data_IF_123297492091
#
_entry.id   IF_123297492091
#
_cell.length_a   1.000
_cell.length_b   1.000
_cell.length_c   1.000
_cell.angle_alpha   90.00
_cell.angle_beta   90.00
_cell.angle_gamma   90.00
#
_symmetry.space_group_name_H-M   'P 1'
#
loop_
_entity.id
_entity.type
_entity.pdbx_description
1 polymer ?
#
# COMPACT_ATOMS: atom_id res chain seq x y z
N UNK A 1 13.25 22.62 -10.78
CA UNK A 1 11.64 21.90 -10.47
C UNK A 1 11.59 20.48 -10.18
N UNK A 2 11.03 20.70 -8.68
CA UNK A 2 11.11 19.20 -8.09
C UNK A 2 9.89 18.66 -8.49
N UNK A 3 9.73 17.08 -8.45
CA UNK A 3 8.99 16.61 -8.79
C UNK A 3 8.08 15.62 -7.66
N UNK A 4 7.01 16.06 -6.80
CA UNK A 4 6.50 15.51 -5.97
C UNK A 4 6.45 14.08 -5.97
N UNK A 5 5.61 14.10 -7.20
CA UNK A 5 5.48 11.99 -7.41
C UNK A 5 7.20 11.41 -7.54
N UNK A 6 8.05 11.98 -7.85
CA UNK A 6 9.27 11.27 -7.14
C UNK A 6 9.42 11.26 -6.02
N UNK A 7 9.08 11.94 -5.14
CA UNK A 7 9.07 12.03 -3.90
C UNK A 7 8.63 11.21 -3.18
N UNK A 8 7.12 11.32 -3.42
CA UNK A 8 6.29 10.44 -3.20
C UNK A 8 6.10 8.90 -3.49
N UNK A 9 7.12 8.87 -4.48
CA UNK A 9 7.13 7.53 -5.17
C UNK A 9 8.32 6.77 -3.89
N UNK A 10 9.09 7.48 -3.68
CA UNK A 10 10.61 7.23 -2.70
C UNK A 10 9.73 7.13 -1.58
N UNK A 11 8.79 7.85 -1.20
CA UNK A 11 8.30 7.41 0.26
C UNK A 11 7.66 6.43 0.15
N UNK A 12 7.09 5.90 -0.60
CA UNK A 12 6.51 4.28 -1.05
C UNK A 12 7.76 3.54 -0.59
N UNK A 13 8.75 3.29 -1.55
CA UNK A 13 9.56 2.04 -2.21
C UNK A 13 10.51 2.13 -0.64
N UNK A 14 11.37 3.07 -0.16
CA UNK A 14 12.13 2.71 1.08
C UNK A 14 11.71 2.69 2.39
N UNK A 15 10.30 2.58 2.87
CA UNK A 15 9.86 2.66 3.91
C UNK A 15 10.29 3.16 4.54
N UNK A 16 11.18 4.19 5.10
CA UNK A 16 12.06 4.74 6.22
C UNK A 16 11.24 6.26 6.35
N UNK A 17 10.57 6.65 4.89
CA UNK A 17 9.83 8.14 4.99
C UNK A 17 8.55 7.71 5.91
N UNK A 18 7.97 6.38 5.00
CA UNK A 18 6.38 6.32 5.94
C UNK A 18 6.72 6.34 6.92
N UNK A 19 7.52 6.13 7.89
CA UNK A 19 7.71 6.01 9.37
C UNK A 19 8.36 6.69 10.26
N UNK A 20 9.11 8.21 9.03
CA UNK A 20 9.94 8.98 9.54
C UNK A 20 9.24 10.00 10.46
N UNK A 21 10.30 10.42 11.58
CA UNK A 21 9.59 11.71 12.55
C UNK A 21 8.83 12.80 11.60
N UNK A 22 8.26 13.24 12.31
CA UNK A 22 7.47 14.92 11.63
C UNK A 22 8.83 15.83 11.31
N UNK A 23 10.06 15.56 12.00
CA UNK A 23 11.14 16.40 11.93
C UNK A 23 11.91 16.19 10.72
N UNK A 24 12.49 15.05 10.18
CA UNK A 24 12.74 14.04 9.06
C UNK A 24 12.07 13.98 8.13
N UNK A 25 11.14 13.88 8.22
CA UNK A 25 9.47 14.18 6.86
C UNK A 25 9.70 15.89 6.91
N UNK A 26 9.94 16.82 7.67
CA UNK A 26 9.77 18.38 7.19
C UNK A 26 11.90 18.48 6.57
N UNK A 27 12.77 17.73 6.99
CA UNK A 27 14.06 17.99 6.18
C UNK A 27 13.99 16.33 5.17
N UNK A 28 13.66 16.11 4.44
CA UNK A 28 13.02 14.94 3.28
C UNK A 28 12.86 16.21 2.46
N UNK A 29 11.08 17.39 2.63
CA UNK A 29 10.65 17.95 1.92
C UNK A 29 11.62 19.30 1.61
N UNK A 30 12.06 19.32 2.55
CA UNK A 30 13.02 20.76 2.24
C UNK A 30 14.00 20.40 1.65
N UNK A 31 14.69 19.14 1.45
CA UNK A 31 15.87 18.47 0.46
C UNK A 31 15.18 18.54 -1.37
N UNK A 32 14.05 18.16 -0.60
CA UNK A 32 13.35 17.91 -2.24
C UNK A 32 13.06 18.76 -3.12
N UNK A 33 13.21 19.85 -2.53
CA UNK A 33 12.21 21.57 -2.80
C UNK A 33 11.07 21.01 -3.02
N UNK A 34 10.18 21.23 -2.35
CA UNK A 34 8.47 20.70 -2.31
C UNK A 34 8.40 22.05 -2.13
N UNK A 35 7.18 22.25 -2.93
CA UNK A 35 6.28 23.41 -3.02
C UNK A 35 5.97 23.96 -1.45
N UNK A 36 6.24 25.00 -0.82
CA UNK A 36 5.93 24.78 0.77
C UNK A 36 4.23 24.64 1.37
N UNK A 37 3.13 24.88 0.33
CA UNK A 37 1.93 25.08 0.73
C UNK A 37 1.40 23.28 0.76
N UNK A 38 1.94 22.56 -0.77
CA UNK A 38 2.53 20.89 -0.88
C UNK A 38 2.94 20.91 0.23
N UNK A 39 4.00 20.81 0.75
CA UNK A 39 4.83 20.20 1.72
C UNK A 39 3.97 20.02 3.08
N UNK A 40 3.38 21.47 3.36
CA UNK A 40 2.52 21.63 4.64
C UNK A 40 1.13 20.75 4.36
N UNK A 41 0.57 20.58 3.56
CA UNK A 41 -0.58 19.66 2.71
C UNK A 41 0.05 17.82 3.46
N UNK A 42 1.34 17.88 3.44
CA UNK A 42 2.02 16.31 3.65
C UNK A 42 1.78 15.92 5.05
N UNK A 43 2.39 16.86 5.74
CA UNK A 43 3.19 16.86 7.17
C UNK A 43 1.22 16.88 7.56
N UNK A 44 0.66 17.48 7.14
CA UNK A 44 -0.99 17.39 7.71
C UNK A 44 -1.34 16.17 7.57
N UNK A 45 -1.00 15.25 6.89
CA UNK A 45 -1.79 14.26 5.59
C UNK A 45 -2.90 14.76 4.97
N UNK A 46 -3.29 15.75 4.71
CA UNK A 46 -4.10 16.62 3.97
C UNK A 46 -4.23 16.14 2.73
N UNK A 47 -4.84 14.70 2.37
CA UNK A 47 -4.98 13.99 1.12
C UNK A 47 -6.29 14.94 0.14
N UNK A 48 -6.94 15.42 0.74
CA UNK A 48 -7.86 16.56 -0.15
C UNK A 48 -7.19 17.44 -0.85
N UNK A 49 -6.17 18.23 0.62
CA UNK A 49 -5.29 19.65 0.17
C UNK A 49 -4.60 18.73 -0.92
N UNK A 50 -3.95 17.69 -1.06
CA UNK A 50 -2.41 17.26 -1.66
C UNK A 50 -3.47 16.93 -3.12
N UNK A 51 -4.84 16.56 -3.16
CA UNK A 51 -5.36 16.08 -4.63
C UNK A 51 -5.70 17.22 -5.17
N UNK A 52 -6.10 18.45 -4.73
CA UNK A 52 -6.39 19.66 -4.77
C UNK A 52 -5.08 20.36 -5.99
N UNK A 53 -4.09 20.41 -4.99
CA UNK A 53 -2.75 20.72 -5.19
C UNK A 53 -1.93 19.96 -6.73
N UNK A 54 -2.53 18.89 -7.06
CA UNK A 54 -2.24 17.83 -8.18
C UNK A 54 -3.35 17.78 -8.73
N UNK A 55 -4.31 18.92 -9.36
CA UNK A 55 -4.77 19.01 -10.09
C UNK A 55 -5.81 17.96 -10.01
N UNK A 56 -6.58 17.60 -9.14
CA UNK A 56 -8.25 17.05 -8.97
C UNK A 56 -8.23 15.07 -9.60
N UNK A 57 -7.30 14.82 -9.97
CA UNK A 57 -7.23 13.64 -10.62
C UNK A 57 -7.74 12.54 -9.62
N UNK A 58 -8.91 11.28 -10.77
CA UNK A 58 -9.55 10.42 -9.66
C UNK A 58 -8.32 9.75 -9.74
N UNK A 59 -8.27 9.31 -8.56
CA UNK A 59 -7.30 8.29 -8.58
C UNK A 59 -7.78 6.54 -8.60
N UNK A 60 -7.42 5.68 -9.72
CA UNK A 60 -8.01 4.15 -9.30
C UNK A 60 -6.72 3.45 -8.86
N UNK A 61 -6.98 2.67 -7.71
CA UNK A 61 -6.35 1.34 -7.33
C UNK A 61 -6.89 -0.02 -7.45
N UNK A 62 -6.44 -0.37 -8.21
CA UNK A 62 -6.69 -2.20 -8.12
C UNK A 62 -6.15 -3.00 -7.85
N UNK A 63 -6.32 -3.77 -7.02
CA UNK A 63 -5.87 -5.41 -6.37
C UNK A 63 -6.19 -6.37 -7.70
N UNK A 64 -5.43 -6.41 -8.22
CA UNK A 64 -5.87 -8.03 -9.10
C UNK A 64 -5.28 -9.19 -8.32
N UNK A 65 -5.95 -10.21 -7.52
CA UNK A 65 -5.03 -11.48 -7.76
C UNK A 65 -4.34 -11.73 -8.49
N UNK A 66 -3.47 -12.70 -8.09
CA UNK A 66 -2.37 -13.72 -8.69
C UNK A 66 -3.23 -15.01 -9.24
N UNK A 67 -2.96 -15.02 -10.36
CA UNK A 67 -3.32 -16.01 -11.15
C UNK A 67 -2.99 -17.06 -10.12
N UNK A 68 -3.26 -18.15 -9.76
CA UNK A 68 -3.15 -19.41 -9.58
C UNK A 68 -2.48 -19.97 -10.71
N UNK A 69 -1.27 -20.43 -10.79
CA UNK A 69 -0.66 -21.54 -11.99
C UNK A 69 -1.67 -22.32 -11.83
N UNK A 70 -2.82 -22.62 -12.50
CA UNK A 70 -3.17 -24.27 -13.03
C UNK A 70 -2.03 -25.52 -12.94
N UNK A 71 -1.85 -26.20 -11.43
CA UNK A 71 -0.63 -27.31 -11.76
C UNK A 71 -1.53 -27.97 -12.76
N UNK A 72 -0.86 -28.46 -13.86
CA UNK A 72 -0.68 -29.56 -15.03
C UNK A 72 -0.99 -30.37 -14.02
N UNK A 73 -1.93 -31.14 -14.30
CA UNK A 73 -2.40 -32.11 -13.83
C UNK A 73 -1.44 -33.74 -14.54
N UNK A 74 -0.34 -33.62 -13.60
CA UNK A 74 0.55 -34.86 -13.69
C UNK A 74 -0.26 -36.14 -13.22
N UNK A 75 -0.56 -36.92 -13.62
CA UNK A 75 -1.03 -38.05 -13.81
C UNK A 75 -0.25 -39.33 -12.90
N UNK A 76 -0.02 -39.22 -11.55
CA UNK A 76 0.67 -39.80 -10.73
C UNK A 76 -0.49 -40.83 -9.41
N UNK A 77 -0.91 -41.95 -10.10
CA UNK A 77 -1.58 -43.20 -9.31
C UNK A 77 -0.89 -43.33 -7.41
N UNK A 78 -1.42 -43.48 -7.26
CA UNK A 78 -1.51 -44.10 -5.65
C UNK A 78 -0.95 -43.94 -4.51
N UNK A 79 -1.09 -43.31 -3.33
CA UNK A 79 -1.76 -44.27 -2.44
C UNK A 79 -2.24 -43.21 -0.85
N UNK A 80 -2.97 -43.13 -0.69
CA UNK A 80 -3.54 -42.11 0.45
C UNK A 80 -2.97 -43.21 2.10
N UNK A 81 -2.89 -41.90 2.88
CA UNK A 81 -2.77 -42.83 4.20
C UNK A 81 -4.41 -41.32 4.70
N UNK A 82 -4.87 -42.03 5.46
CA UNK A 82 -6.48 -41.69 6.21
C UNK A 82 -5.85 -39.81 7.23
N UNK A 83 -7.23 -39.27 6.54
CA UNK A 83 -7.66 -38.17 7.72
C UNK A 83 -7.45 -38.42 9.39
N UNK A 84 -6.33 -37.06 9.60
CA UNK A 84 -6.78 -36.79 11.09
C UNK A 84 -7.38 -34.86 10.87
N UNK A 85 -8.98 -35.23 11.52
CA UNK A 85 -9.48 -33.74 11.20
C UNK A 85 -9.52 -32.89 12.76
N UNK A 86 -8.97 -31.44 12.02
CA UNK A 86 -8.65 -30.48 12.69
C UNK A 86 -9.30 -29.56 12.04
N UNK A 87 -10.50 -28.89 12.45
CA UNK A 87 -11.49 -27.88 11.54
C UNK A 87 -11.01 -26.85 11.96
N UNK A 88 -10.27 -25.82 10.90
CA UNK A 88 -10.09 -24.50 10.88
C UNK A 88 -11.14 -23.89 10.20
N UNK A 89 -12.00 -23.07 11.37
CA UNK A 89 -13.02 -22.89 10.63
C UNK A 89 -13.22 -21.37 9.29
N UNK A 90 -13.76 -21.50 8.09
CA UNK A 90 -13.25 -20.73 7.32
C UNK A 90 -13.77 -19.05 8.02
N UNK A 91 -12.47 -18.34 8.22
CA UNK A 91 -12.76 -16.81 8.45
C UNK A 91 -12.58 -16.31 6.91
N UNK A 92 -13.55 -15.73 6.66
CA UNK A 92 -14.61 -14.88 5.66
C UNK A 92 -12.71 -13.57 5.83
N UNK A 93 -12.23 -13.52 4.45
CA UNK A 93 -10.85 -12.25 4.90
C UNK A 93 -11.69 -10.80 4.50
N UNK A 94 -13.20 -10.83 4.64
CA UNK A 94 -13.60 -9.49 4.55
C UNK A 94 -13.86 -8.77 5.67
N UNK A 95 -13.99 -9.20 7.11
CA UNK A 95 -13.72 -8.49 8.37
C UNK A 95 -12.86 -7.70 8.95
N UNK A 96 -11.44 -7.73 8.15
CA UNK A 96 -10.51 -6.83 8.75
C UNK A 96 -9.92 -5.25 8.12
N UNK A 97 -11.12 -5.03 7.83
CA UNK A 97 -11.00 -3.18 7.62
C UNK A 97 -12.35 -2.42 8.31
N UNK A 98 -11.99 -2.42 10.01
CA UNK A 98 -12.00 -1.82 10.71
C UNK A 98 -11.00 -1.10 11.61
N UNK A 99 -11.34 0.74 10.44
CA UNK A 99 -10.46 1.61 10.89
C UNK A 99 -11.13 2.65 12.09
N UNK A 100 -11.02 1.73 12.97
CA UNK A 100 -11.29 2.50 14.65
C UNK A 100 -10.83 4.27 14.51
N UNK A 101 -12.04 5.02 14.55
CA UNK A 101 -11.54 6.23 14.58
C UNK A 101 -10.85 6.53 16.29
#
# INVERSE_FOLDING_TARGET
MSNVIDFLERMGRDGKLRHASTKDMEGALEVAQIDPQLAAAILAKDSALIESLLGDSKIYCALMPGKQDEEEEGEGEDEAPSREESGIPSRDPLSRVTFAR
#
